data_IF_648201833639
#
_entry.id   IF_648201833639
#
_cell.length_a   1.000
_cell.length_b   1.000
_cell.length_c   1.000
_cell.angle_alpha   90.00
_cell.angle_beta   90.00
_cell.angle_gamma   90.00
#
_symmetry.space_group_name_H-M   'P 1'
#
loop_
_entity.id
_entity.type
_entity.pdbx_description
1 polymer ?
#
# COMPACT_ATOMS: atom_id res chain seq x y z
N UNK A 1 -33.38 68.12 14.94
CA UNK A 1 -32.27 67.55 16.26
C UNK A 1 -32.55 66.30 15.80
N UNK A 2 -31.46 65.43 16.07
CA UNK A 2 -30.89 63.93 15.77
C UNK A 2 -31.38 63.61 14.84
N UNK A 3 -30.29 62.63 13.79
CA UNK A 3 -30.05 61.65 12.82
C UNK A 3 -29.31 60.58 13.53
N UNK A 4 -30.56 59.41 13.35
CA UNK A 4 -29.25 58.48 13.31
C UNK A 4 -29.60 57.19 12.12
N UNK A 5 -28.26 57.22 11.83
CA UNK A 5 -27.93 56.93 9.93
C UNK A 5 -27.95 54.70 10.52
N UNK A 6 -28.92 54.06 10.01
CA UNK A 6 -28.96 52.45 10.65
C UNK A 6 -27.95 52.42 9.09
N UNK A 7 -26.76 51.78 9.15
CA UNK A 7 -25.71 51.08 7.86
C UNK A 7 -26.09 49.91 7.83
N UNK A 8 -26.53 50.09 6.10
CA UNK A 8 -25.95 48.95 5.82
C UNK A 8 -24.57 48.51 5.00
N UNK A 9 -24.73 47.21 5.40
CA UNK A 9 -23.43 47.28 5.09
C UNK A 9 -23.17 45.25 4.49
N UNK A 10 -22.98 44.74 3.15
CA UNK A 10 -23.34 43.77 2.19
C UNK A 10 -22.78 42.14 2.92
N UNK A 11 -23.90 41.48 1.95
CA UNK A 11 -23.45 40.43 1.56
C UNK A 11 -21.91 40.27 1.36
N UNK A 12 -20.97 39.40 2.43
CA UNK A 12 -19.97 39.08 1.69
C UNK A 12 -19.77 37.83 1.46
N UNK A 13 -19.25 36.98 0.20
CA UNK A 13 -19.34 35.29 0.16
C UNK A 13 -17.67 35.33 1.03
N UNK A 14 -18.32 34.01 1.55
CA UNK A 14 -17.50 33.21 1.65
C UNK A 14 -17.61 31.76 1.01
N UNK A 15 -17.79 31.43 -0.24
CA UNK A 15 -17.10 30.59 -1.16
C UNK A 15 -15.62 30.23 -1.14
N UNK A 16 -15.62 29.30 -0.90
CA UNK A 16 -13.52 28.75 -1.06
C UNK A 16 -13.51 28.09 0.21
N UNK A 17 -13.62 27.08 1.23
CA UNK A 17 -13.52 26.13 2.01
C UNK A 17 -14.04 25.15 1.44
N UNK A 18 -14.33 24.27 0.31
CA UNK A 18 -14.79 23.05 0.38
C UNK A 18 -13.86 22.58 -1.02
N UNK A 19 -13.55 23.47 -1.44
CA UNK A 19 -12.17 23.27 -2.74
C UNK A 19 -11.49 23.21 -2.58
N UNK A 20 -10.59 23.46 -1.66
CA UNK A 20 -8.98 23.57 -1.08
C UNK A 20 -8.91 22.29 -0.16
N UNK A 21 -10.05 21.64 -0.16
CA UNK A 21 -9.33 20.18 0.95
C UNK A 21 -9.81 19.07 0.04
N UNK A 22 -10.61 19.91 -1.08
CA UNK A 22 -10.33 18.48 -1.90
C UNK A 22 -8.89 18.92 -3.18
N UNK A 23 -8.40 19.51 -3.20
CA UNK A 23 -7.57 20.48 -3.79
C UNK A 23 -6.46 19.67 -2.94
N UNK A 24 -6.05 19.78 -1.62
CA UNK A 24 -4.90 19.38 -1.08
C UNK A 24 -5.02 17.16 -0.73
N UNK A 25 -6.34 17.06 -0.69
CA UNK A 25 -6.45 15.59 -1.01
C UNK A 25 -5.96 14.98 -1.95
N UNK A 26 -6.53 15.30 -3.20
CA UNK A 26 -5.84 15.38 -4.75
C UNK A 26 -4.12 15.41 -5.24
N UNK A 27 -3.96 16.58 -4.62
CA UNK A 27 -2.79 16.79 -4.54
C UNK A 27 -1.55 16.02 -3.60
N UNK A 28 -2.24 15.59 -2.67
CA UNK A 28 -1.33 14.86 -1.78
C UNK A 28 -1.57 12.87 -2.41
N UNK A 29 -2.24 12.93 -2.85
CA UNK A 29 -2.42 11.58 -4.21
C UNK A 29 -1.44 11.49 -5.14
N UNK A 30 -1.20 12.90 -5.82
CA UNK A 30 -0.79 13.35 -6.97
C UNK A 30 1.25 13.27 -6.54
N UNK A 31 1.42 14.12 -5.30
CA UNK A 31 2.54 13.83 -5.06
C UNK A 31 2.99 12.42 -4.80
N UNK A 32 2.36 11.45 -4.42
CA UNK A 32 3.29 10.15 -4.30
C UNK A 32 3.82 9.46 -5.49
N UNK A 33 3.22 9.71 -7.19
CA UNK A 33 3.77 8.95 -7.45
C UNK A 33 4.00 10.19 -9.26
N UNK A 34 5.08 10.67 -9.09
CA UNK A 34 5.37 11.38 -10.30
C UNK A 34 5.47 10.49 -12.19
N UNK A 35 5.56 10.95 -13.26
CA UNK A 35 5.12 9.85 -14.51
C UNK A 35 6.50 8.76 -14.48
N UNK A 36 7.01 8.18 -13.30
CA UNK A 36 7.91 7.15 -13.60
C UNK A 36 7.21 5.99 -12.56
N UNK A 37 7.25 4.98 -13.08
CA UNK A 37 6.09 4.04 -12.12
C UNK A 37 7.37 3.23 -11.29
N UNK A 38 6.63 2.54 -10.28
CA UNK A 38 6.96 2.49 -8.94
C UNK A 38 8.46 1.47 -8.93
N UNK A 39 9.75 2.08 -8.84
CA UNK A 39 10.95 1.71 -8.95
C UNK A 39 10.92 0.12 -8.60
N UNK A 40 10.31 -0.29 -7.35
CA UNK A 40 10.77 -1.48 -6.83
C UNK A 40 9.70 -2.34 -7.32
N UNK A 41 8.42 -2.15 -7.99
CA UNK A 41 7.94 -3.11 -8.99
C UNK A 41 8.77 -3.37 -9.98
N UNK A 42 9.72 -2.62 -10.59
CA UNK A 42 10.52 -2.91 -11.65
C UNK A 42 11.18 -3.70 -11.11
N UNK A 43 11.93 -3.46 -9.94
CA UNK A 43 12.94 -4.22 -9.60
C UNK A 43 12.40 -6.12 -9.48
N UNK A 44 11.05 -6.12 -8.99
CA UNK A 44 10.44 -7.40 -8.84
C UNK A 44 10.28 -7.66 -10.69
N UNK A 45 9.73 -7.12 -11.19
CA UNK A 45 9.94 -7.73 -12.89
C UNK A 45 10.74 -7.97 -13.60
N UNK A 46 12.16 -7.39 -12.60
CA UNK A 46 13.64 -7.68 -13.29
C UNK A 46 13.95 -9.08 -12.57
N UNK A 47 13.88 -9.14 -11.30
CA UNK A 47 14.02 -9.99 -10.61
C UNK A 47 13.24 -11.65 -11.27
N UNK A 48 11.77 -11.22 -11.58
CA UNK A 48 10.80 -12.70 -12.24
C UNK A 48 11.70 -12.76 -13.58
N UNK A 49 12.25 -12.17 -14.55
CA UNK A 49 12.81 -12.35 -15.74
C UNK A 49 14.20 -13.16 -15.61
N UNK A 50 14.61 -12.41 -14.96
CA UNK A 50 16.20 -12.96 -14.41
C UNK A 50 16.29 -14.42 -13.79
N UNK A 51 15.32 -14.59 -13.30
CA UNK A 51 15.19 -16.21 -12.35
C UNK A 51 15.56 -15.64 -10.91
N UNK A 52 16.07 -14.46 -10.66
CA UNK A 52 16.55 -14.26 -8.94
C UNK A 52 15.36 -14.87 -7.98
N UNK A 53 15.90 -14.95 -6.71
CA UNK A 53 15.52 -15.30 -5.35
C UNK A 53 15.93 -14.33 -4.47
N UNK A 54 15.68 -14.61 -3.22
CA UNK A 54 15.89 -13.74 -1.98
C UNK A 54 16.29 -12.68 -1.98
N UNK A 55 16.07 -11.79 -2.69
CA UNK A 55 15.85 -10.19 -2.77
C UNK A 55 14.93 -9.48 -2.03
N UNK A 56 15.57 -8.66 -0.96
CA UNK A 56 14.18 -7.51 0.14
C UNK A 56 13.72 -6.27 -1.19
N UNK A 57 12.46 -6.51 -1.25
CA UNK A 57 11.78 -5.05 -1.86
C UNK A 57 10.97 -4.69 -0.95
N UNK A 58 10.61 -3.43 -1.16
CA UNK A 58 9.41 -3.33 -0.61
C UNK A 58 8.45 -2.11 -2.02
N UNK A 59 7.37 -2.95 -2.34
CA UNK A 59 6.54 -2.58 -3.43
C UNK A 59 5.12 -2.23 -2.99
N UNK A 60 4.65 -1.26 -4.03
CA UNK A 60 3.21 -1.24 -3.52
C UNK A 60 2.44 -1.70 -4.68
N UNK A 61 1.02 -2.20 -4.27
CA UNK A 61 -0.04 -3.17 -4.97
C UNK A 61 -1.56 -2.90 -4.92
N UNK A 62 -2.17 -3.17 -5.85
CA UNK A 62 -3.26 -3.57 -5.25
C UNK A 62 -3.83 -4.93 -5.32
N UNK A 63 -4.74 -5.29 -4.21
CA UNK A 63 -5.15 -6.64 -3.65
C UNK A 63 -5.87 -7.01 -5.50
N UNK A 64 -5.31 -8.00 -5.85
CA UNK A 64 -6.27 -8.46 -6.36
C UNK A 64 -7.14 -9.40 -6.56
N UNK A 65 -6.86 -10.36 -5.41
CA UNK A 65 -7.34 -11.61 -5.17
C UNK A 65 -7.32 -11.78 -3.26
N UNK A 66 -8.61 -12.64 -2.70
CA UNK A 66 -8.15 -12.95 -1.90
C UNK A 66 -8.18 -14.43 -1.92
N UNK A 67 -7.04 -14.97 -1.38
CA UNK A 67 -7.10 -16.55 -1.26
C UNK A 67 -7.46 -16.84 0.29
N UNK A 68 -7.51 -18.40 0.50
CA UNK A 68 -7.91 -18.79 1.62
C UNK A 68 -6.85 -18.51 2.18
N UNK A 69 -6.80 -18.67 3.64
CA UNK A 69 -5.71 -18.59 4.54
C UNK A 69 -4.84 -19.87 4.36
N UNK A 70 -3.62 -20.42 4.95
CA UNK A 70 -3.02 -21.45 4.27
C UNK A 70 -2.78 -22.14 5.55
N UNK A 71 -3.21 -23.23 6.12
CA UNK A 71 -3.47 -23.88 8.08
C UNK A 71 -2.50 -24.66 8.18
N UNK A 72 -1.73 -25.08 7.25
CA UNK A 72 -0.44 -26.53 6.88
C UNK A 72 0.60 -25.56 7.90
N UNK A 73 1.32 -26.46 9.32
CA UNK A 73 2.07 -26.12 9.06
C UNK A 73 2.15 -24.41 10.11
N UNK A 74 2.88 -23.55 9.91
CA UNK A 74 2.89 -22.19 9.77
C UNK A 74 2.19 -21.66 8.95
N UNK A 75 0.70 -20.83 9.61
CA UNK A 75 -0.34 -20.50 9.03
C UNK A 75 0.31 -19.50 8.33
N UNK A 76 -0.76 -18.76 6.95
CA UNK A 76 0.12 -17.71 6.24
C UNK A 76 -1.80 -17.08 5.21
N UNK A 77 -2.33 -16.07 5.60
CA UNK A 77 -2.57 -15.25 4.96
C UNK A 77 -2.20 -14.87 3.44
N UNK A 78 -3.04 -15.51 2.60
CA UNK A 78 -2.18 -15.36 0.98
C UNK A 78 -3.35 -14.64 0.11
N UNK A 79 -2.91 -13.76 -0.41
CA UNK A 79 -3.54 -12.90 -1.43
C UNK A 79 -2.66 -12.63 -2.71
N UNK A 80 -3.10 -12.11 -4.27
CA UNK A 80 -2.91 -12.08 -5.10
C UNK A 80 -2.26 -9.83 -5.22
N UNK A 81 -1.31 -9.76 -4.93
CA UNK A 81 -0.59 -9.01 -5.29
C UNK A 81 -0.69 -7.71 -7.04
N UNK A 82 -1.30 -7.22 -7.22
CA UNK A 82 -1.14 -6.91 -8.36
C UNK A 82 -0.10 -5.42 -8.47
N UNK A 83 1.04 -5.46 -8.69
CA UNK A 83 2.25 -4.31 -9.01
C UNK A 83 1.76 -3.41 -9.84
N UNK A 84 2.42 -2.26 -10.01
CA UNK A 84 2.55 -1.48 -11.58
C UNK A 84 3.04 -1.96 -12.58
N UNK A 85 2.49 -2.08 -13.66
CA UNK A 85 2.78 -2.49 -14.70
C UNK A 85 1.98 -3.80 -15.13
N UNK A 86 1.04 -4.55 -14.18
CA UNK A 86 0.43 -5.84 -14.26
C UNK A 86 0.90 -6.95 -13.99
N UNK A 87 2.22 -6.89 -13.03
CA UNK A 87 2.92 -8.47 -12.88
C UNK A 87 2.32 -8.41 -11.44
N UNK A 88 2.02 -10.14 -11.47
CA UNK A 88 1.50 -10.34 -10.20
C UNK A 88 2.17 -10.55 -9.01
N UNK A 89 2.42 -10.96 -8.01
CA UNK A 89 2.94 -11.57 -6.56
C UNK A 89 2.02 -11.95 -5.84
N UNK A 90 2.24 -13.66 -5.75
CA UNK A 90 1.43 -14.12 -4.30
C UNK A 90 1.96 -13.12 -3.04
N UNK A 91 1.46 -12.74 -2.50
CA UNK A 91 1.95 -12.46 -0.59
C UNK A 91 1.47 -13.56 0.37
N UNK A 92 2.69 -14.11 0.76
CA UNK A 92 2.52 -15.19 1.95
C UNK A 92 3.21 -14.89 3.40
N UNK A 93 1.65 -14.25 3.96
CA UNK A 93 1.66 -13.44 5.34
C UNK A 93 2.14 -14.54 6.28
N UNK A 94 3.02 -14.80 7.30
CA UNK A 94 2.64 -15.59 8.39
C UNK A 94 1.52 -14.86 9.27
N UNK A 95 0.83 -15.51 9.65
CA UNK A 95 -0.31 -15.36 10.61
C UNK A 95 -0.03 -15.34 12.06
N UNK A 96 0.61 -16.28 12.18
CA UNK A 96 1.38 -17.10 13.54
C UNK A 96 2.47 -15.79 14.13
N UNK A 97 3.19 -14.80 13.56
CA UNK A 97 3.96 -14.02 13.91
C UNK A 97 3.37 -12.53 13.99
N UNK A 98 2.48 -12.11 12.73
CA UNK A 98 2.04 -10.61 12.95
C UNK A 98 -0.13 -10.43 12.92
N UNK A 99 -0.55 -10.04 13.41
CA UNK A 99 -2.20 -10.13 12.89
C UNK A 99 -2.43 -10.33 11.37
N UNK A 100 -3.46 -10.97 11.07
CA UNK A 100 -4.07 -11.35 9.27
C UNK A 100 -4.33 -9.61 9.52
N UNK A 101 -4.07 -9.49 7.72
CA UNK A 101 -4.49 -8.03 7.37
C UNK A 101 -6.04 -7.70 6.85
N UNK A 102 -6.66 -7.00 7.66
CA UNK A 102 -8.05 -6.86 7.19
C UNK A 102 -8.15 -6.33 5.96
N UNK A 103 -7.79 -7.51 4.69
CA UNK A 103 -7.83 -6.72 3.27
C UNK A 103 -8.85 -7.11 2.29
N UNK A 104 -9.79 -6.20 1.71
CA UNK A 104 -10.72 -6.73 0.94
C UNK A 104 -9.82 -6.48 -0.63
N UNK A 105 -10.55 -7.04 -1.88
CA UNK A 105 -10.24 -7.22 -3.25
C UNK A 105 -10.36 -5.53 -3.64
N UNK A 106 -9.44 -4.63 -4.01
CA UNK A 106 -8.97 -3.49 -4.93
C UNK A 106 -8.80 -2.76 -3.55
N UNK A 107 -8.18 -3.39 -2.71
CA UNK A 107 -7.50 -2.49 -1.20
C UNK A 107 -5.77 -2.00 -1.78
N UNK A 108 -5.60 -0.96 -1.72
CA UNK A 108 -4.02 -0.55 -1.77
C UNK A 108 -2.96 -0.71 -1.04
N UNK A 109 -1.95 -1.76 -0.92
CA UNK A 109 -1.31 -2.02 -0.02
C UNK A 109 0.33 -1.81 -0.22
N UNK A 110 1.21 -1.40 1.10
CA UNK A 110 2.24 -1.80 0.44
C UNK A 110 3.03 -2.83 1.31
N UNK A 111 3.89 -3.57 0.71
CA UNK A 111 4.70 -4.55 1.19
C UNK A 111 6.30 -4.64 1.30
N UNK A 112 6.74 -4.72 2.39
CA UNK A 112 8.35 -5.03 2.38
C UNK A 112 8.46 -6.26 3.00
N UNK A 113 9.37 -7.06 2.40
CA UNK A 113 9.60 -8.60 2.36
C UNK A 113 10.83 -8.86 1.20
N UNK A 114 11.05 -10.20 1.24
CA UNK A 114 11.81 -11.03 0.63
C UNK A 114 10.93 -11.57 -1.05
N UNK A 115 11.40 -11.44 -1.91
CA UNK A 115 10.81 -12.19 -2.91
C UNK A 115 11.84 -13.21 -3.15
N UNK A 116 11.05 -14.48 -3.55
CA UNK A 116 11.06 -15.97 -4.15
C UNK A 116 10.58 -15.72 -5.53
N UNK A 117 11.42 -16.18 -6.60
CA UNK A 117 11.23 -16.89 -7.65
C UNK A 117 9.77 -18.15 -8.16
N UNK A 118 9.00 -18.28 -9.31
CA UNK A 118 8.16 -19.11 -9.23
C UNK A 118 8.14 -18.99 -10.87
N UNK A 119 7.49 -20.01 -11.41
CA UNK A 119 6.49 -19.62 -12.92
C UNK A 119 5.47 -18.99 -12.88
N UNK A 120 4.67 -18.73 -11.65
CA UNK A 120 3.77 -17.79 -11.74
C UNK A 120 3.63 -15.97 -11.06
N UNK A 121 4.44 -15.71 -11.44
CA UNK A 121 5.44 -14.27 -10.80
C UNK A 121 6.04 -14.53 -9.64
N UNK A 122 5.81 -14.97 -8.73
CA UNK A 122 6.71 -15.39 -7.49
C UNK A 122 6.02 -15.30 -6.69
N UNK A 123 6.57 -15.12 -4.86
CA UNK A 123 6.12 -15.26 -3.85
C UNK A 123 7.18 -14.06 -3.14
N UNK A 124 6.05 -13.17 -2.24
CA UNK A 124 6.68 -12.23 -1.39
C UNK A 124 6.43 -12.73 -0.19
N UNK A 125 7.79 -13.23 0.77
CA UNK A 125 7.19 -13.65 2.07
C UNK A 125 8.01 -13.10 3.25
N UNK A 126 8.75 -13.28 4.06
CA UNK A 126 8.84 -12.31 5.29
C UNK A 126 8.21 -11.12 5.79
N UNK A 127 6.56 -11.05 5.60
CA UNK A 127 6.32 -10.07 5.14
C UNK A 127 6.03 -9.59 6.76
N UNK A 128 6.94 -9.76 7.97
CA UNK A 128 6.65 -9.99 9.34
C UNK A 128 7.62 -9.40 9.73
N UNK A 129 7.64 -8.82 10.73
CA UNK A 129 9.23 -8.94 12.29
C UNK A 129 9.91 -10.31 11.98
N UNK A 130 11.31 -9.59 12.30
CA UNK A 130 11.78 -11.18 12.74
C UNK A 130 11.92 -11.20 14.42
N UNK A 131 11.44 -11.62 15.16
CA UNK A 131 11.28 -12.11 16.49
C UNK A 131 12.76 -12.82 17.01
N UNK A 132 13.42 -13.49 16.04
CA UNK A 132 14.79 -13.45 16.45
C UNK A 132 15.75 -11.87 16.30
N UNK A 133 15.10 -11.40 15.39
CA UNK A 133 16.05 -10.01 15.25
C UNK A 133 17.58 -10.66 14.44
N UNK A 134 17.78 -11.75 13.61
CA UNK A 134 18.96 -12.18 12.65
C UNK A 134 18.62 -11.28 11.64
N UNK A 135 17.38 -11.03 10.83
CA UNK A 135 17.40 -10.35 9.63
C UNK A 135 16.65 -8.89 9.89
N UNK A 136 16.88 -8.32 9.15
CA UNK A 136 15.91 -7.25 8.53
C UNK A 136 14.38 -7.90 8.35
N UNK A 137 13.70 -7.86 9.40
CA UNK A 137 12.34 -8.59 8.88
C UNK A 137 11.29 -7.53 7.92
N UNK A 138 9.99 -7.98 7.43
CA UNK A 138 9.13 -7.00 6.85
C UNK A 138 7.60 -6.42 7.76
N UNK A 139 6.84 -6.19 6.75
CA UNK A 139 5.67 -5.56 6.91
C UNK A 139 4.71 -5.52 5.78
N UNK A 140 3.36 -5.11 6.44
CA UNK A 140 2.34 -4.83 5.18
C UNK A 140 1.58 -3.81 5.86
N UNK A 141 1.86 -2.40 5.16
CA UNK A 141 0.74 -1.27 5.67
C UNK A 141 -0.17 -1.70 4.55
N UNK A 142 -1.35 -0.97 5.48
CA UNK A 142 -2.77 -1.27 5.00
C UNK A 142 -3.67 0.36 5.52
N UNK A 143 -3.92 0.80 4.85
CA UNK A 143 -4.90 2.02 5.45
C UNK A 143 -4.24 3.02 5.91
N UNK A 144 -2.55 3.34 6.13
CA UNK A 144 -1.52 3.97 6.72
C UNK A 144 -1.82 3.21 7.88
N UNK A 145 -1.28 1.83 8.31
CA UNK A 145 -1.54 1.27 9.57
C UNK A 145 -0.61 0.21 8.87
N UNK A 146 0.50 0.08 9.61
CA UNK A 146 2.04 -0.45 9.44
C UNK A 146 1.51 -2.47 10.21
N UNK A 147 2.18 -3.33 9.66
CA UNK A 147 1.63 -4.47 10.50
C UNK A 147 2.78 -5.58 10.30
N UNK A 148 3.16 -5.62 11.09
CA UNK A 148 4.89 -6.52 11.35
C UNK A 148 4.56 -7.62 12.75
#
# INVERSE_FOLDING_TARGET
MSRSRGRRFPVRALAFLAAGLLVWAAESFRERRGPAGDPAAGAVVEAYREHRSGIVVEVSGTVERLLSDDLEGSRHQRFILQLEGGHTVLVSHNIDLSRRVPLSVGDGVEVRGQYEWNERGGVLHWTHHDPQGHRPGGWIRHRGVTIR
#
